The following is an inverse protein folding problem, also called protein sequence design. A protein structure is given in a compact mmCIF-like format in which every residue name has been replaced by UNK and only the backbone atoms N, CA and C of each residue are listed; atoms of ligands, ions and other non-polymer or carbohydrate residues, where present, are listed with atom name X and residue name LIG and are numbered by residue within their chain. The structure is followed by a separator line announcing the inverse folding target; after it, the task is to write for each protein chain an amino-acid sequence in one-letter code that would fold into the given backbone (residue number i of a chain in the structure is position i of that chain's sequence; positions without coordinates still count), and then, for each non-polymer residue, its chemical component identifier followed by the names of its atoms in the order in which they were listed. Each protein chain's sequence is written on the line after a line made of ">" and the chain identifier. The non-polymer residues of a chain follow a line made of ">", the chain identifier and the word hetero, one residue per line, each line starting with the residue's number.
data_IF_034551252870
#
_entry.id   IF_034551252870
#
_cell.length_a   1.000
_cell.length_b   1.000
_cell.length_c   1.000
_cell.angle_alpha   90.00
_cell.angle_beta   90.00
_cell.angle_gamma   90.00
#
_symmetry.space_group_name_H-M   'P 1'
#
loop_
_entity.id
_entity.type
_entity.pdbx_description
1 polymer ?
#
# COMPACT_ATOMS: atom_id res chain seq x y z
N UNK A 1 -19.30 36.84 -71.08
CA UNK A 1 -19.46 35.87 -70.29
C UNK A 1 -18.35 35.66 -69.54
N UNK A 2 -18.50 35.53 -68.11
CA UNK A 2 -17.58 35.68 -66.80
C UNK A 2 -17.28 34.10 -66.69
N UNK A 3 -16.68 33.68 -65.78
CA UNK A 3 -15.06 33.62 -65.39
C UNK A 3 -14.29 32.26 -64.92
N UNK A 4 -13.31 32.10 -65.02
CA UNK A 4 -12.84 30.34 -64.44
C UNK A 4 -11.04 31.08 -63.65
N UNK A 5 -11.03 31.79 -62.84
CA UNK A 5 -10.35 31.61 -62.11
C UNK A 5 -9.63 30.78 -61.28
N UNK A 6 -7.74 30.32 -61.47
CA UNK A 6 -7.65 29.71 -59.98
C UNK A 6 -6.08 29.60 -60.49
N UNK A 7 -5.18 30.57 -60.59
CA UNK A 7 -4.20 30.72 -59.32
C UNK A 7 -2.92 29.48 -59.02
N UNK A 8 -2.21 29.99 -59.58
CA UNK A 8 -0.95 30.34 -59.14
C UNK A 8 -0.23 30.00 -58.16
N UNK A 9 1.31 29.24 -58.75
CA UNK A 9 2.53 28.60 -57.93
C UNK A 9 2.87 29.71 -57.19
N UNK A 10 3.08 28.66 -56.08
CA UNK A 10 4.13 29.15 -54.67
C UNK A 10 4.82 28.06 -54.23
N UNK A 11 5.74 27.21 -54.46
CA UNK A 11 6.48 26.10 -53.60
C UNK A 11 7.02 26.68 -52.60
N UNK A 12 6.73 26.30 -51.12
CA UNK A 12 7.35 26.47 -50.01
C UNK A 12 7.93 24.83 -49.00
N UNK A 13 9.50 24.57 -49.50
CA UNK A 13 9.54 23.72 -48.64
C UNK A 13 9.42 24.01 -47.17
N UNK A 14 8.26 23.63 -46.73
CA UNK A 14 8.87 23.39 -44.72
C UNK A 14 9.57 22.01 -44.77
N UNK A 15 10.83 21.99 -44.32
CA UNK A 15 11.17 20.95 -43.56
C UNK A 15 11.01 20.91 -42.03
N UNK A 16 10.47 19.63 -41.92
CA UNK A 16 9.44 19.22 -40.53
C UNK A 16 10.71 18.59 -39.85
N UNK A 17 11.31 19.71 -38.99
CA UNK A 17 12.41 18.94 -37.97
C UNK A 17 11.76 17.90 -37.25
N UNK A 18 11.68 16.47 -37.74
CA UNK A 18 11.16 15.43 -36.77
C UNK A 18 12.16 15.51 -35.16
N UNK A 19 11.79 15.96 -34.41
CA UNK A 19 12.34 16.12 -33.00
C UNK A 19 12.22 15.56 -31.74
N UNK A 20 11.63 13.97 -32.30
CA UNK A 20 11.32 13.41 -31.22
C UNK A 20 12.66 12.47 -30.42
N UNK A 21 12.84 13.69 -29.97
CA UNK A 21 13.90 13.29 -28.58
C UNK A 21 13.58 12.45 -27.38
N UNK A 22 13.32 11.38 -27.56
CA UNK A 22 12.95 10.48 -26.69
C UNK A 22 14.47 10.65 -25.73
N UNK A 23 14.31 11.25 -25.05
CA UNK A 23 15.17 11.78 -23.82
C UNK A 23 16.11 10.66 -23.68
N UNK A 24 17.27 10.79 -23.82
CA UNK A 24 18.20 10.09 -22.90
C UNK A 24 18.19 9.78 -21.46
N UNK A 25 17.93 8.49 -21.47
CA UNK A 25 17.48 8.11 -19.41
C UNK A 25 19.09 8.56 -19.17
N UNK A 26 19.04 10.28 -19.43
CA UNK A 26 20.22 10.47 -18.18
C UNK A 26 19.28 9.77 -17.14
N UNK A 27 20.45 9.60 -16.07
CA UNK A 27 20.18 9.12 -14.63
C UNK A 27 20.60 10.86 -14.16
N UNK A 28 19.86 11.46 -14.29
CA UNK A 28 19.80 12.96 -14.19
C UNK A 28 20.17 12.63 -12.58
N UNK A 29 21.46 12.95 -11.72
CA UNK A 29 21.70 13.47 -10.45
C UNK A 29 20.55 13.80 -9.96
N UNK A 30 20.02 13.39 -8.91
CA UNK A 30 18.90 14.28 -7.99
C UNK A 30 19.55 15.82 -7.56
N UNK A 31 18.77 16.81 -7.75
CA UNK A 31 19.41 18.02 -7.84
C UNK A 31 19.42 18.04 -6.25
N UNK A 32 20.14 19.66 -5.65
CA UNK A 32 19.91 19.62 -4.14
C UNK A 32 17.97 20.41 -3.60
N UNK A 33 17.96 20.90 -4.80
CA UNK A 33 16.69 21.28 -4.57
C UNK A 33 15.50 20.31 -4.85
N UNK A 34 15.67 19.44 -5.23
CA UNK A 34 14.98 17.94 -5.19
C UNK A 34 14.95 17.23 -3.70
N UNK A 35 16.35 16.85 -3.19
CA UNK A 35 16.72 16.56 -2.24
C UNK A 35 15.87 17.61 -1.10
N UNK A 36 15.78 18.38 -0.94
CA UNK A 36 15.36 19.67 0.17
C UNK A 36 13.80 19.19 -0.08
N UNK A 37 13.41 19.28 -1.06
CA UNK A 37 11.98 19.10 -0.93
C UNK A 37 11.32 17.94 -0.62
N UNK A 38 12.34 16.50 -0.36
CA UNK A 38 12.23 15.63 -0.41
C UNK A 38 12.40 15.33 0.91
N UNK A 39 13.40 15.48 2.03
CA UNK A 39 13.57 16.29 3.11
C UNK A 39 12.39 16.85 3.71
N UNK A 40 11.48 17.75 3.41
CA UNK A 40 10.36 18.49 3.76
C UNK A 40 9.36 17.62 3.96
N UNK A 41 8.97 16.82 2.79
CA UNK A 41 7.72 16.33 2.15
C UNK A 41 8.08 15.12 3.14
N UNK A 42 9.10 14.25 3.61
CA UNK A 42 9.32 13.56 4.04
C UNK A 42 8.99 13.38 6.19
N UNK A 43 9.91 14.28 6.29
CA UNK A 43 9.28 15.20 7.92
C UNK A 43 7.80 15.75 7.88
N UNK A 44 7.44 16.22 6.94
CA UNK A 44 5.99 16.49 7.32
C UNK A 44 5.09 15.28 7.10
N UNK A 45 5.63 13.87 6.44
CA UNK A 45 4.49 12.83 6.62
C UNK A 45 5.39 12.07 7.73
N UNK A 46 5.93 11.95 8.75
CA UNK A 46 6.56 11.45 9.72
C UNK A 46 7.19 10.05 9.21
N UNK A 47 7.23 9.55 8.17
CA UNK A 47 6.90 8.06 7.61
C UNK A 47 8.69 7.65 8.04
N UNK A 48 9.79 8.51 8.42
CA UNK A 48 10.81 7.41 9.15
C UNK A 48 10.88 7.75 10.22
N UNK A 49 9.90 7.87 11.13
CA UNK A 49 9.74 7.86 12.95
C UNK A 49 9.52 6.90 13.31
N UNK A 50 8.87 5.57 12.98
CA UNK A 50 9.67 4.22 13.22
C UNK A 50 10.77 3.50 12.67
N UNK A 51 11.71 4.28 12.18
CA UNK A 51 13.30 3.86 12.44
C UNK A 51 14.22 4.51 13.12
N UNK A 52 13.53 5.51 14.31
CA UNK A 52 14.42 5.74 15.09
C UNK A 52 14.70 4.42 16.82
N UNK A 53 14.03 3.30 16.52
CA UNK A 53 13.62 2.55 17.42
C UNK A 53 14.44 1.07 16.51
N UNK A 54 15.20 1.35 15.69
CA UNK A 54 16.47 0.20 14.65
C UNK A 54 17.40 0.44 15.38
N UNK A 55 18.34 1.65 16.22
CA UNK A 55 19.26 1.22 16.83
C UNK A 55 19.24 0.93 18.42
N UNK A 56 18.16 1.34 18.82
CA UNK A 56 17.76 1.03 20.28
C UNK A 56 17.53 -0.43 20.27
N UNK A 57 16.59 -0.72 19.14
CA UNK A 57 16.52 -2.80 19.17
C UNK A 57 17.46 -3.24 19.09
N UNK A 58 18.29 -2.89 18.37
CA UNK A 58 19.56 -3.76 18.08
C UNK A 58 20.43 -4.00 19.37
N UNK A 59 20.87 -2.46 19.87
CA UNK A 59 21.50 -2.58 21.28
C UNK A 59 20.70 -2.96 21.67
N UNK A 60 19.36 -3.48 22.10
CA UNK A 60 18.89 -4.07 23.62
C UNK A 60 19.03 -6.20 22.93
N UNK A 61 18.91 -6.19 21.63
CA UNK A 61 19.47 -7.54 21.57
C UNK A 61 21.14 -8.10 21.95
N UNK A 62 21.39 -6.90 21.30
CA UNK A 62 23.30 -7.34 21.08
C UNK A 62 23.29 -7.36 22.78
N UNK A 63 22.95 -6.39 23.97
CA UNK A 63 23.34 -6.84 25.24
C UNK A 63 22.47 -8.17 25.86
N UNK A 64 21.71 -8.34 25.41
CA UNK A 64 20.54 -9.63 25.91
C UNK A 64 21.72 -10.91 25.22
N UNK A 65 22.05 -11.18 24.07
CA UNK A 65 22.87 -11.92 23.57
C UNK A 65 24.43 -11.82 24.11
N UNK A 66 25.10 -10.66 24.67
CA UNK A 66 26.32 -10.82 25.18
C UNK A 66 26.38 -11.11 27.08
N UNK A 67 24.96 -10.76 27.47
CA UNK A 67 24.78 -10.85 29.19
C UNK A 67 24.57 -12.70 29.35
N UNK A 68 23.92 -13.02 28.31
CA UNK A 68 23.51 -14.57 28.72
C UNK A 68 25.21 -15.02 28.44
N UNK A 69 25.93 -14.57 27.37
CA UNK A 69 27.03 -15.51 27.32
C UNK A 69 28.58 -15.04 28.42
N UNK A 70 27.90 -14.08 28.85
CA UNK A 70 29.07 -13.35 30.68
C UNK A 70 27.91 -12.50 31.54
N UNK A 71 27.26 -13.39 32.50
CA UNK A 71 26.44 -12.57 33.24
C UNK A 71 27.17 -11.83 34.54
N UNK A 72 28.53 -12.08 34.52
CA UNK A 72 28.92 -11.00 35.72
C UNK A 72 29.43 -9.87 34.97
N UNK A 73 29.38 -9.55 33.79
CA UNK A 73 29.52 -8.59 33.33
C UNK A 73 28.38 -8.00 32.88
N UNK A 74 27.29 -7.64 33.36
CA UNK A 74 26.47 -7.07 33.09
C UNK A 74 26.04 -5.74 32.96
N UNK A 75 26.63 -5.12 33.88
CA UNK A 75 26.72 -3.70 34.10
C UNK A 75 27.76 -2.87 33.01
N UNK A 76 28.74 -3.99 32.63
CA UNK A 76 29.90 -3.34 32.13
C UNK A 76 29.19 -3.73 30.54
N UNK A 77 29.00 -4.32 29.92
CA UNK A 77 27.82 -4.88 28.72
C UNK A 77 27.33 -3.62 28.56
N UNK A 78 26.25 -3.62 28.99
CA UNK A 78 25.27 -2.32 28.93
C UNK A 78 25.45 -0.96 28.77
N UNK A 79 26.65 -1.03 29.83
CA UNK A 79 26.77 0.46 29.50
C UNK A 79 27.85 1.05 28.28
N UNK A 80 28.59 -0.30 28.02
CA UNK A 80 29.57 -0.37 26.96
C UNK A 80 28.83 -0.28 25.48
N UNK A 81 27.54 -1.28 25.24
CA UNK A 81 27.02 -0.85 24.50
C UNK A 81 26.28 -0.23 23.96
N UNK A 82 25.47 0.70 25.27
CA UNK A 82 24.98 2.24 25.21
C UNK A 82 26.05 3.08 24.77
N UNK A 83 27.05 3.29 25.29
CA UNK A 83 28.03 4.19 24.46
C UNK A 83 27.97 4.26 23.17
N UNK A 84 28.47 2.96 22.51
CA UNK A 84 28.46 2.86 21.41
C UNK A 84 27.33 3.26 20.64
N UNK A 85 26.08 2.43 21.21
CA UNK A 85 25.10 2.94 20.20
C UNK A 85 24.51 4.26 20.26
N UNK A 86 25.32 5.33 21.51
CA UNK A 86 25.35 7.07 21.13
C UNK A 86 26.10 7.45 20.41
N UNK A 87 27.12 6.69 20.18
CA UNK A 87 28.52 7.32 19.03
C UNK A 87 27.85 6.71 17.90
N UNK A 88 26.87 5.84 17.16
CA UNK A 88 26.44 5.20 16.38
C UNK A 88 25.18 6.29 15.78
N UNK A 89 24.46 7.09 16.86
CA UNK A 89 23.19 7.22 16.39
C UNK A 89 23.37 8.49 15.14
N UNK A 90 24.47 9.07 15.12
CA UNK A 90 24.79 10.21 14.07
C UNK A 90 24.22 9.16 12.66
N UNK A 91 24.66 7.83 12.11
CA UNK A 91 24.22 7.04 11.11
C UNK A 91 22.85 7.60 10.89
N UNK A 92 21.91 7.69 12.00
CA UNK A 92 20.59 8.35 11.15
C UNK A 92 20.93 9.26 10.25
N UNK A 93 21.70 9.82 9.86
CA UNK A 93 21.49 10.71 8.72
C UNK A 93 21.87 10.47 7.46
N UNK A 94 22.42 9.11 7.79
CA UNK A 94 22.55 8.42 5.96
C UNK A 94 21.44 7.36 6.05
N UNK A 95 20.11 7.56 6.51
CA UNK A 95 19.07 6.76 6.29
C UNK A 95 18.07 7.99 6.35
N UNK A 96 18.15 9.01 5.92
CA UNK A 96 17.45 10.13 6.20
C UNK A 96 18.08 10.48 4.48
N UNK A 97 19.39 10.44 4.20
CA UNK A 97 19.56 10.74 3.02
C UNK A 97 19.69 10.09 1.76
N UNK A 98 19.15 8.68 2.42
CA UNK A 98 19.09 7.58 1.46
C UNK A 98 17.54 7.80 1.34
N UNK A 99 16.67 8.05 2.02
CA UNK A 99 14.97 8.34 2.38
C UNK A 99 15.00 9.31 1.11
N UNK A 100 15.43 10.57 1.37
CA UNK A 100 15.47 11.76 0.48
C UNK A 100 15.84 11.96 -1.04
N UNK A 101 17.15 10.87 -1.39
CA UNK A 101 16.99 10.43 -2.00
C UNK A 101 15.60 9.89 -3.13
N UNK A 102 14.91 8.20 -2.47
CA UNK A 102 14.14 8.11 -2.96
C UNK A 102 12.99 8.16 -3.45
N UNK A 103 12.65 9.69 -2.52
CA UNK A 103 11.14 10.49 -2.62
C UNK A 103 11.70 11.17 -3.81
N UNK A 104 13.03 12.03 -4.05
CA UNK A 104 13.51 12.88 -4.70
C UNK A 104 12.89 12.51 -6.10
N UNK A 105 13.34 10.67 -6.33
CA UNK A 105 13.37 10.12 -7.53
C UNK A 105 11.50 10.06 -7.92
N UNK A 106 10.94 9.99 -6.71
CA UNK A 106 9.50 9.30 -7.34
C UNK A 106 8.62 10.85 -7.62
N UNK A 107 8.99 11.92 -6.85
CA UNK A 107 7.91 13.15 -7.02
C UNK A 107 9.29 14.55 -7.69
N UNK A 108 8.06 14.65 -8.42
CA UNK A 108 8.77 16.45 -8.55
C UNK A 108 8.85 17.35 -7.37
N UNK A 109 9.47 18.85 -7.68
CA UNK A 109 9.51 19.46 -6.84
C UNK A 109 8.41 19.99 -6.16
N UNK A 110 7.47 20.32 -7.14
CA UNK A 110 6.04 20.94 -7.27
C UNK A 110 5.57 19.74 -6.22
N UNK A 111 5.35 18.41 -6.55
CA UNK A 111 4.51 17.51 -5.72
C UNK A 111 5.02 17.48 -4.31
N UNK A 112 6.53 17.30 -4.02
CA UNK A 112 7.25 17.14 -2.90
C UNK A 112 6.44 18.40 -2.04
N UNK A 113 6.57 19.70 -2.60
CA UNK A 113 6.36 20.57 -1.85
C UNK A 113 5.11 21.15 -1.43
N UNK A 114 3.78 20.63 -2.60
CA UNK A 114 2.58 20.18 -2.35
C UNK A 114 2.21 19.35 -1.26
N UNK A 115 2.66 18.11 -0.64
CA UNK A 115 2.95 17.06 -0.05
C UNK A 115 2.98 17.67 1.31
N UNK A 116 4.24 18.44 1.01
CA UNK A 116 4.90 18.88 2.59
C UNK A 116 3.92 20.33 2.82
N UNK A 117 3.24 21.11 2.08
CA UNK A 117 2.59 22.44 2.72
C UNK A 117 0.68 21.58 3.23
N UNK A 118 0.76 20.07 2.60
CA UNK A 118 -0.82 19.96 3.13
C UNK A 118 -0.36 19.00 4.46
N UNK A 119 0.34 18.33 4.36
CA UNK A 119 0.82 17.58 5.71
C UNK A 119 1.07 17.96 7.08
N UNK A 120 1.62 19.13 6.52
CA UNK A 120 1.88 20.13 7.67
C UNK A 120 0.97 21.41 8.28
N UNK A 121 -0.64 20.89 7.45
CA UNK A 121 -1.47 22.41 7.79
C UNK A 121 -2.38 21.50 8.76
N UNK A 122 -3.28 21.99 9.53
CA UNK A 122 -4.08 21.50 10.54
C UNK A 122 -4.66 20.03 10.53
N UNK A 123 -5.18 20.48 9.14
CA UNK A 123 -5.72 19.45 8.73
C UNK A 123 -4.99 18.19 7.98
N UNK A 124 -4.13 18.65 7.37
CA UNK A 124 -3.33 17.03 7.10
C UNK A 124 -2.99 16.89 8.35
N UNK A 125 -2.33 17.39 9.76
CA UNK A 125 -2.07 17.17 10.57
C UNK A 125 -3.04 16.12 11.31
N UNK A 126 -4.08 16.69 11.39
CA UNK A 126 -5.23 15.62 12.21
C UNK A 126 -5.62 14.74 11.30
N UNK A 127 -5.23 14.71 9.63
CA UNK A 127 -5.65 13.33 8.74
C UNK A 127 -4.57 12.21 9.12
N UNK A 128 -3.54 12.62 9.69
CA UNK A 128 -2.30 11.81 9.90
C UNK A 128 -2.17 10.69 11.14
N UNK A 129 -2.65 11.74 12.37
CA UNK A 129 -3.45 11.22 13.86
C UNK A 129 -4.32 10.57 13.62
N UNK A 130 -5.81 10.72 13.05
CA UNK A 130 -6.90 10.48 13.24
C UNK A 130 -7.95 10.02 12.36
N UNK A 131 -6.84 9.49 10.81
CA UNK A 131 -6.78 8.81 9.87
C UNK A 131 -7.28 7.81 10.09
N UNK A 132 -5.90 6.76 10.61
CA UNK A 132 -6.17 5.24 11.02
C UNK A 132 -7.03 5.23 12.11
N UNK A 133 -8.05 5.97 12.88
CA UNK A 133 -9.23 5.87 13.60
C UNK A 133 -10.74 5.52 12.72
N UNK A 134 -10.51 6.69 11.90
CA UNK A 134 -11.35 6.67 11.08
C UNK A 134 -11.72 5.40 9.93
N UNK A 135 -10.86 5.27 9.46
CA UNK A 135 -10.95 4.04 8.60
C UNK A 135 -11.02 2.57 9.78
N UNK A 136 -10.62 2.53 10.77
CA UNK A 136 -11.15 1.67 11.68
C UNK A 136 -12.74 1.83 11.74
N UNK A 137 -12.98 2.80 12.12
CA UNK A 137 -14.47 2.65 12.41
C UNK A 137 -15.17 2.75 10.78
N UNK A 138 -15.17 3.15 9.69
CA UNK A 138 -15.62 2.63 8.71
C UNK A 138 -15.57 1.37 8.15
N UNK A 139 -14.43 0.36 8.31
CA UNK A 139 -14.55 -0.95 8.72
C UNK A 139 -15.50 -1.77 9.42
N UNK A 140 -15.49 -1.06 10.62
CA UNK A 140 -16.97 -2.02 11.74
C UNK A 140 -17.92 -1.44 10.84
N UNK A 141 -18.42 -0.15 10.39
CA UNK A 141 -19.50 -0.12 10.20
C UNK A 141 -20.06 -0.66 9.06
N UNK A 142 -19.07 -1.06 7.61
CA UNK A 142 -19.25 -2.39 6.61
C UNK A 142 -19.26 -3.28 7.51
N UNK A 143 -18.87 -3.98 8.31
CA UNK A 143 -19.49 -5.06 8.53
C UNK A 143 -20.54 -5.45 9.30
N UNK A 144 -20.93 -4.20 9.76
CA UNK A 144 -22.56 -4.26 10.65
C UNK A 144 -23.40 -4.17 8.93
N UNK A 145 -22.98 -3.37 8.47
CA UNK A 145 -23.71 -3.65 6.92
C UNK A 145 -24.18 -4.92 6.05
N UNK A 146 -22.91 -5.41 6.12
CA UNK A 146 -22.58 -7.03 5.20
C UNK A 146 -23.31 -7.79 5.99
N UNK A 147 -23.15 -7.99 7.34
CA UNK A 147 -24.20 -8.82 7.94
C UNK A 147 -25.53 -8.40 7.81
N UNK A 148 -26.24 -7.38 7.74
CA UNK A 148 -27.52 -6.79 7.33
C UNK A 148 -28.12 -7.34 6.00
N UNK A 149 -27.54 -7.03 4.72
CA UNK A 149 -27.56 -7.55 3.64
C UNK A 149 -27.35 -8.95 3.74
N UNK A 150 -26.53 -9.32 4.49
CA UNK A 150 -26.58 -10.78 4.24
C UNK A 150 -27.77 -11.63 4.88
N UNK A 151 -28.09 -11.07 6.05
CA UNK A 151 -29.89 -11.71 6.23
C UNK A 151 -30.55 -11.66 5.41
N UNK A 152 -30.74 -10.64 4.91
CA UNK A 152 -31.90 -9.88 4.55
C UNK A 152 -31.48 -10.75 2.58
N UNK A 153 -30.44 -10.72 2.23
CA UNK A 153 -30.53 -11.87 1.17
C UNK A 153 -30.78 -13.37 1.37
N UNK A 154 -30.76 -13.72 2.46
CA UNK A 154 -31.03 -15.07 3.12
C UNK A 154 -32.50 -15.63 2.95
N UNK A 155 -33.09 -14.39 3.66
CA UNK A 155 -34.65 -14.42 3.66
C UNK A 155 -35.14 -14.17 2.40
N UNK A 156 -35.31 -13.27 1.18
CA UNK A 156 -35.98 -13.08 0.41
C UNK A 156 -35.43 -13.89 -0.73
N UNK A 157 -33.79 -14.43 -0.56
CA UNK A 157 -34.00 -16.16 -1.43
C UNK A 157 -34.68 -17.01 -0.99
N UNK A 158 -34.64 -17.47 0.27
CA UNK A 158 -35.69 -18.51 0.72
C UNK A 158 -37.05 -18.08 0.59
N UNK A 159 -37.73 -16.73 0.65
CA UNK A 159 -39.08 -16.71 0.65
C UNK A 159 -39.40 -16.79 -1.31
N UNK A 160 -38.46 -16.14 -2.19
CA UNK A 160 -38.49 -16.16 -3.70
C UNK A 160 -38.23 -17.98 -3.81
N UNK A 161 -37.54 -19.11 -3.22
CA UNK A 161 -37.75 -20.00 -3.61
C UNK A 161 -38.68 -20.91 -3.50
N UNK A 162 -39.31 -20.75 -2.23
CA UNK A 162 -40.28 -21.34 -1.75
C UNK A 162 -41.74 -20.99 -2.85
N UNK A 163 -41.88 -19.89 -3.27
CA UNK A 163 -42.79 -19.60 -4.64
C UNK A 163 -42.56 -20.39 -5.42
N UNK A 164 -41.02 -20.71 -5.67
CA UNK A 164 -41.06 -21.53 -6.92
C UNK A 164 -41.03 -23.10 -7.08
N UNK A 165 -41.13 -23.30 -5.53
CA UNK A 165 -41.01 -24.93 -5.05
C UNK A 165 -42.53 -25.41 -4.62
N UNK A 166 -43.46 -24.41 -4.08
CA UNK A 166 -45.03 -24.91 -3.93
C UNK A 166 -45.66 -24.59 -5.61
N UNK A 167 -45.03 -23.90 -6.31
CA UNK A 167 -45.65 -23.89 -7.93
C UNK A 167 -45.10 -24.92 -8.61
N UNK A 168 -44.15 -26.00 -8.15
CA UNK A 168 -43.75 -26.98 -9.10
C UNK A 168 -44.86 -28.24 -8.25
N UNK A 169 -45.02 -28.53 -9.44
CA UNK A 169 -46.19 -29.72 -9.43
C UNK A 169 -45.19 -30.82 -8.62
N UNK A 170 -45.83 -31.15 -7.43
CA UNK A 170 -44.97 -32.60 -7.20
C UNK A 170 -45.02 -33.11 -7.93
N UNK A 171 -43.42 -33.55 -8.85
CA UNK A 171 -43.34 -34.64 -9.47
C UNK A 171 -43.20 -35.61 -8.20
N UNK A 172 -44.18 -36.84 -8.55
CA UNK A 172 -44.36 -38.23 -7.97
C UNK A 172 -42.71 -38.50 -8.31
N UNK A 173 -42.85 -39.77 -7.36
CA UNK A 173 -41.27 -40.50 -6.84
C UNK A 173 -41.20 -41.00 -8.64
N UNK A 174 -40.90 -40.55 -9.82
CA UNK A 174 -39.97 -40.96 -10.88
C UNK A 174 -39.28 -42.84 -10.22
N UNK A 175 -39.75 -43.91 -10.18
CA UNK A 175 -38.64 -44.49 -9.98
C UNK A 175 -37.56 -44.92 -10.99
N UNK A 176 -36.38 -44.49 -10.37
CA UNK A 176 -34.67 -44.98 -11.46
C UNK A 176 -34.16 -46.39 -10.69
N UNK A 177 -35.32 -46.93 -11.70
CA UNK A 177 -34.05 -48.21 -11.88
C UNK A 177 -33.35 -47.72 -13.12
N UNK A 178 -32.26 -48.29 -13.42
CA UNK A 178 -30.88 -48.15 -14.25
C UNK A 178 -29.93 -47.07 -14.31
N UNK A 179 -28.88 -47.00 -13.88
CA UNK A 179 -27.47 -47.24 -14.27
C UNK A 179 -26.88 -46.10 -15.10
N UNK A 180 -26.72 -44.69 -14.18
CA UNK A 180 -25.45 -44.00 -14.67
C UNK A 180 -24.00 -44.28 -14.32
N UNK A 181 -23.17 -44.60 -15.06
CA UNK A 181 -21.79 -44.42 -14.84
C UNK A 181 -21.06 -43.36 -14.47
N UNK A 182 -19.69 -43.48 -13.73
CA UNK A 182 -18.86 -42.33 -13.04
C UNK A 182 -18.42 -41.29 -13.98
N UNK A 183 -18.53 -40.19 -13.94
CA UNK A 183 -17.90 -39.12 -14.31
C UNK A 183 -16.76 -38.88 -13.53
N UNK A 184 -15.92 -38.19 -14.00
CA UNK A 184 -14.69 -37.72 -13.41
C UNK A 184 -14.18 -36.53 -12.10
N UNK A 185 -14.15 -36.99 -11.08
CA UNK A 185 -13.48 -36.13 -9.72
C UNK A 185 -13.19 -34.58 -10.32
N UNK A 186 -13.45 -33.98 -9.57
CA UNK A 186 -13.73 -32.10 -9.62
C UNK A 186 -12.09 -32.19 -8.64
N UNK A 187 -11.75 -31.32 -8.66
CA UNK A 187 -10.33 -31.17 -7.91
C UNK A 187 -11.33 -30.13 -6.67
N UNK A 188 -10.67 -30.57 -5.44
CA UNK A 188 -10.71 -30.36 -4.11
C UNK A 188 -10.19 -28.58 -3.80
N UNK A 189 -11.39 -28.08 -3.33
CA UNK A 189 -10.65 -26.19 -3.20
C UNK A 189 -9.53 -26.65 -1.78
N UNK A 190 -8.58 -26.19 -1.94
CA UNK A 190 -7.71 -25.75 -1.06
C UNK A 190 -8.00 -24.94 0.11
N UNK A 191 -7.85 -25.51 1.78
CA UNK A 191 -8.39 -24.94 3.15
C UNK A 191 -7.51 -23.68 2.58
N UNK A 192 -8.82 -22.86 3.37
CA UNK A 192 -8.34 -21.82 4.11
C UNK A 192 -7.37 -21.78 5.18
N UNK A 193 -6.69 -20.83 5.35
CA UNK A 193 -5.56 -20.76 6.90
C UNK A 193 -6.36 -20.32 7.61
N UNK A 194 -6.56 -21.37 9.18
CA UNK A 194 -7.12 -21.37 10.23
C UNK A 194 -6.49 -19.83 10.77
N UNK A 195 -7.18 -19.01 11.72
CA UNK A 195 -7.07 -17.82 12.62
C UNK A 195 -5.99 -18.64 13.72
N UNK A 196 -4.70 -17.85 14.01
CA UNK A 196 -4.09 -18.27 15.08
C UNK A 196 -4.74 -17.74 16.21
N UNK A 197 -4.69 -18.56 17.17
CA UNK A 197 -5.44 -18.37 18.50
C UNK A 197 -4.92 -16.80 19.01
N UNK A 198 -5.73 -16.48 19.92
CA UNK A 198 -4.96 -14.93 20.92
C UNK A 198 -4.38 -15.68 22.03
N UNK A 199 -3.25 -15.53 22.51
CA UNK A 199 -2.70 -15.79 23.80
C UNK A 199 -3.77 -14.90 25.02
N UNK A 200 -4.42 -15.78 25.59
CA UNK A 200 -4.53 -15.22 27.56
C UNK A 200 -4.19 -14.53 27.83
N UNK A 201 -5.04 -13.73 28.53
CA UNK A 201 -4.45 -12.82 29.95
C UNK A 201 -4.20 -13.57 30.96
#
# INVERSE_FOLDING_TARGET
>A
MIKIARLGRFAAATIVLSGIAFGAANAQEVSDEQIKAARAAIEALGVTAQFDNILPNLAEQLKSTMIQANPDLENVISSTVDQQALILAARRADLEREAASTYAKAFSVEELNAIAAFYTSPAGKKLLKDGPIATRELYKAADIWGQGISRDLANQSGAALDKVVVRAPAAAPAATDATAAPAPAAPKPAAAPKPAAAPKK
#
